data_IF_065939021851
#
_entry.id   IF_065939021851
#
_cell.length_a   1.000
_cell.length_b   1.000
_cell.length_c   1.000
_cell.angle_alpha   90.00
_cell.angle_beta   90.00
_cell.angle_gamma   90.00
#
_symmetry.space_group_name_H-M   'P 1'
#
loop_
_entity.id
_entity.type
_entity.pdbx_description
1 polymer ?
#
# COMPACT_ATOMS: atom_id res chain seq x y z
N UNK A 1 -3.24 9.15 -3.80
CA UNK A 1 -3.29 8.07 -4.71
C UNK A 1 -4.53 7.49 -4.81
N UNK A 2 -4.39 6.28 -5.74
CA UNK A 2 -5.50 5.83 -6.57
C UNK A 2 -7.04 4.90 -5.13
N UNK A 3 -6.28 4.25 -4.57
CA UNK A 3 -7.19 4.19 -3.09
C UNK A 3 -8.02 5.50 -2.51
N UNK A 4 -7.15 6.53 -1.74
CA UNK A 4 -7.36 8.03 -1.88
C UNK A 4 -8.87 8.30 -2.43
N UNK A 5 -8.56 8.53 -4.14
CA UNK A 5 -9.20 8.61 -4.81
C UNK A 5 -10.48 8.18 -5.06
N UNK A 6 -10.58 7.16 -5.00
CA UNK A 6 -11.93 5.82 -4.63
C UNK A 6 -12.48 6.29 -3.50
N UNK A 7 -11.95 6.63 -2.18
CA UNK A 7 -12.79 7.01 -1.04
C UNK A 7 -13.50 8.47 -1.17
N UNK A 8 -12.71 9.60 -1.63
CA UNK A 8 -13.35 10.04 -1.73
C UNK A 8 -14.20 10.80 -2.93
N UNK A 9 -13.73 9.88 -4.12
CA UNK A 9 -15.34 9.57 -5.09
C UNK A 9 -16.54 8.86 -4.08
N UNK A 10 -16.39 8.14 -3.68
CA UNK A 10 -17.38 7.52 -2.98
C UNK A 10 -18.17 8.06 -2.09
N UNK A 11 -17.48 8.91 -1.12
CA UNK A 11 -18.16 9.72 -0.38
C UNK A 11 -18.59 10.67 -0.59
N UNK A 12 -18.27 11.37 -1.79
CA UNK A 12 -18.91 12.60 -2.38
C UNK A 12 -19.89 12.30 -3.78
N UNK A 13 -20.29 10.81 -4.00
CA UNK A 13 -21.30 10.46 -4.77
C UNK A 13 -22.41 9.82 -3.32
N UNK A 14 -21.96 9.75 -2.33
CA UNK A 14 -23.03 9.67 -0.85
C UNK A 14 -23.95 10.83 -1.31
N UNK A 15 -23.23 12.40 -1.75
CA UNK A 15 -23.79 13.37 -1.02
C UNK A 15 -24.53 13.83 -1.95
N UNK A 16 -24.16 13.86 -2.94
CA UNK A 16 -25.10 14.24 -4.69
C UNK A 16 -25.76 12.93 -5.27
N UNK A 17 -27.22 12.85 -5.16
CA UNK A 17 -27.98 11.71 -5.74
C UNK A 17 -28.19 12.33 -7.15
N UNK A 18 -28.27 13.03 -7.86
CA UNK A 18 -28.58 13.55 -9.28
C UNK A 18 -27.07 12.98 -10.36
N UNK A 19 -26.01 12.93 -9.50
CA UNK A 19 -24.44 12.33 -10.31
C UNK A 19 -24.07 11.03 -9.87
N UNK A 20 -25.29 10.36 -9.12
CA UNK A 20 -24.93 8.81 -8.79
C UNK A 20 -24.14 7.83 -9.59
N UNK A 21 -25.05 7.86 -10.88
CA UNK A 21 -25.28 6.66 -11.64
C UNK A 21 -23.41 6.68 -12.75
N UNK A 22 -23.15 8.07 -12.89
CA UNK A 22 -22.00 8.28 -13.72
C UNK A 22 -20.97 8.23 -12.51
N UNK A 23 -21.23 8.76 -11.39
CA UNK A 23 -20.41 8.40 -10.28
C UNK A 23 -19.50 6.88 -10.26
N UNK A 24 -20.56 6.13 -9.83
CA UNK A 24 -20.91 4.86 -9.47
C UNK A 24 -19.93 4.44 -10.85
N UNK A 25 -20.42 4.31 -11.85
CA UNK A 25 -19.49 3.79 -12.82
C UNK A 25 -17.89 3.85 -13.20
N UNK A 26 -17.78 5.22 -13.16
CA UNK A 26 -16.58 5.56 -12.60
C UNK A 26 -15.62 4.93 -11.49
N UNK A 27 -16.41 4.62 -10.36
CA UNK A 27 -16.07 4.51 -9.22
C UNK A 27 -15.80 2.75 -9.15
N UNK A 28 -16.38 2.32 -9.51
CA UNK A 28 -16.42 0.43 -9.99
C UNK A 28 -15.33 0.46 -11.14
N UNK A 29 -15.30 1.04 -12.10
CA UNK A 29 -13.93 0.95 -12.87
C UNK A 29 -12.73 1.37 -12.13
N UNK A 30 -12.78 2.42 -11.22
CA UNK A 30 -11.24 2.60 -10.74
C UNK A 30 -11.19 1.59 -9.42
N UNK A 31 -12.33 1.24 -8.80
CA UNK A 31 -11.88 -0.05 -7.95
C UNK A 31 -11.59 -1.64 -8.57
N UNK A 32 -12.03 -1.67 -9.82
CA UNK A 32 -11.48 -2.57 -10.85
C UNK A 32 -9.51 -2.52 -11.39
N UNK A 33 -9.56 -1.50 -11.82
CA UNK A 33 -8.12 -1.12 -12.05
C UNK A 33 -7.27 -1.40 -10.32
N UNK A 34 -7.63 -0.82 -9.72
CA UNK A 34 -6.85 -0.98 -8.56
C UNK A 34 -6.48 -2.38 -8.20
N UNK A 35 -7.59 -2.93 -8.01
CA UNK A 35 -7.68 -4.70 -7.65
C UNK A 35 -6.78 -5.19 -8.91
N UNK A 36 -6.61 -4.64 -9.90
CA UNK A 36 -5.70 -5.50 -10.88
C UNK A 36 -4.28 -5.21 -10.84
N UNK A 37 -4.23 -4.04 -10.14
CA UNK A 37 -2.51 -3.46 -10.00
C UNK A 37 -2.36 -4.21 -8.84
N UNK A 38 -2.95 -4.04 -7.81
CA UNK A 38 -2.48 -4.90 -6.71
C UNK A 38 -2.58 -6.41 -7.18
N UNK A 39 -2.59 -6.93 -7.46
CA UNK A 39 -2.74 -8.50 -7.36
C UNK A 39 -1.70 -8.54 -8.67
N UNK A 40 -1.38 -7.86 -9.32
CA UNK A 40 -0.11 -7.92 -10.25
C UNK A 40 1.32 -7.33 -9.30
N UNK A 41 1.19 -6.34 -8.26
CA UNK A 41 1.83 -5.87 -7.99
C UNK A 41 2.44 -7.20 -6.79
N UNK A 42 1.09 -7.63 -6.61
CA UNK A 42 1.82 -8.92 -4.92
C UNK A 42 2.04 -10.03 -6.06
N UNK A 43 2.07 -10.19 -7.22
CA UNK A 43 2.58 -11.31 -7.77
C UNK A 43 3.93 -11.36 -8.03
N UNK A 44 4.91 -10.01 -7.67
CA UNK A 44 6.17 -9.69 -7.55
C UNK A 44 6.66 -9.89 -6.04
N UNK A 45 5.68 -10.13 -5.13
CA UNK A 45 6.12 -10.09 -3.57
C UNK A 45 7.16 -10.95 -3.56
N UNK A 46 8.63 -10.89 -2.99
CA UNK A 46 9.17 -11.26 -2.41
C UNK A 46 9.47 -13.05 -1.73
N UNK A 47 9.69 -13.60 -1.55
CA UNK A 47 9.84 -14.98 -0.43
C UNK A 47 9.43 -14.19 0.88
N UNK A 48 10.76 -13.70 1.36
CA UNK A 48 10.36 -12.93 2.61
C UNK A 48 9.06 -11.82 2.68
N UNK A 49 8.63 -11.93 1.76
CA UNK A 49 7.10 -10.96 2.08
C UNK A 49 7.88 -8.99 1.90
N UNK A 50 8.76 -8.85 1.26
CA UNK A 50 8.74 -7.42 0.99
C UNK A 50 8.74 -7.44 -0.50
N UNK A 51 9.63 -6.17 -1.03
CA UNK A 51 9.16 -5.92 -2.23
C UNK A 51 10.86 -5.21 -2.74
N UNK A 52 11.09 -5.55 -3.61
CA UNK A 52 12.47 -5.09 -4.17
C UNK A 52 12.67 -3.72 -4.92
N UNK A 53 12.87 -2.83 -4.86
CA UNK A 53 13.70 -1.52 -5.69
C UNK A 53 12.85 -1.63 -7.17
N UNK A 54 13.16 -2.33 -7.91
CA UNK A 54 12.90 -3.10 -8.73
C UNK A 54 11.84 -4.60 -8.86
N UNK A 55 10.47 -4.05 -8.76
CA UNK A 55 9.85 -5.36 -8.76
C UNK A 55 9.99 -6.32 -9.38
N UNK A 56 9.75 -6.47 -10.69
CA UNK A 56 10.33 -7.60 -11.82
C UNK A 56 12.23 -8.18 -11.52
N UNK A 57 12.75 -7.26 -10.54
CA UNK A 57 14.76 -7.89 -10.09
C UNK A 57 14.12 -8.26 -8.14
N UNK A 58 12.69 -9.44 -8.11
CA UNK A 58 13.09 -9.72 -6.82
C UNK A 58 14.23 -10.39 -6.18
N UNK A 59 15.37 -10.77 -6.79
CA UNK A 59 16.69 -10.73 -5.91
C UNK A 59 16.97 -9.53 -5.70
N UNK A 60 16.88 -8.09 -6.03
CA UNK A 60 17.45 -6.82 -6.17
C UNK A 60 17.11 -6.87 -4.41
N UNK A 61 18.06 -5.46 -4.24
CA UNK A 61 17.66 -4.23 -2.64
C UNK A 61 16.28 -4.90 -2.11
N UNK A 62 15.69 -4.94 -1.45
CA UNK A 62 14.62 -4.72 -0.79
C UNK A 62 14.15 -2.90 -0.44
N UNK A 63 12.94 -2.31 -1.06
CA UNK A 63 12.66 -0.67 -0.74
C UNK A 63 11.53 -0.61 0.38
N UNK A 64 11.83 -0.30 1.35
CA UNK A 64 10.81 0.26 2.52
C UNK A 64 10.20 1.37 1.96
N UNK A 65 10.33 2.00 1.16
CA UNK A 65 9.56 3.25 0.72
C UNK A 65 8.68 2.37 0.12
N UNK A 66 8.60 1.91 -1.65
CA UNK A 66 8.01 0.81 -2.05
C UNK A 66 7.11 0.07 -1.15
N UNK A 67 7.37 -0.37 -0.05
CA UNK A 67 7.05 -1.73 0.39
C UNK A 67 5.66 -0.93 1.39
N UNK A 68 6.47 0.12 1.88
CA UNK A 68 5.01 1.32 2.93
C UNK A 68 3.97 2.14 1.75
N UNK A 69 4.35 1.78 0.62
CA UNK A 69 3.61 2.78 0.04
C UNK A 69 1.90 1.83 -0.66
N UNK A 70 3.07 0.49 -0.94
CA UNK A 70 2.00 -0.62 -1.17
C UNK A 70 1.43 -1.16 -0.64
N UNK A 71 1.83 -1.52 1.06
CA UNK A 71 0.73 -1.73 1.98
C UNK A 71 -0.07 -1.01 2.61
N UNK A 72 0.11 0.42 2.89
CA UNK A 72 -0.65 1.38 2.56
C UNK A 72 -1.80 1.73 1.76
N UNK A 73 -1.67 1.65 0.52
CA UNK A 73 -2.33 1.33 -0.33
C UNK A 73 -3.34 0.09 -0.57
N UNK A 74 -2.98 -0.70 -0.23
CA UNK A 74 -3.42 -2.00 0.14
C UNK A 74 -4.47 -1.70 0.61
N UNK A 75 -3.93 -1.31 2.24
CA UNK A 75 -4.94 -1.34 3.02
C UNK A 75 -5.81 -0.70 2.61
N UNK A 76 -5.74 0.67 2.13
CA UNK A 76 -6.89 1.58 2.24
C UNK A 76 -7.74 0.89 0.91
N UNK A 77 -7.06 0.16 -0.03
CA UNK A 77 -8.11 -0.96 -1.39
C UNK A 77 -9.45 -1.43 -0.44
N UNK A 78 -8.60 -2.73 0.49
CA UNK A 78 -9.30 -3.35 1.91
C UNK A 78 -10.55 -3.08 2.21
N UNK A 79 -10.75 -1.66 2.56
CA UNK A 79 -11.43 -1.09 2.87
C UNK A 79 -12.56 -0.73 2.10
N UNK A 80 -12.21 0.07 1.17
CA UNK A 80 -13.23 0.18 -0.15
C UNK A 80 -13.90 -1.05 -0.79
N UNK A 81 -13.08 -1.91 -1.43
CA UNK A 81 -13.23 -3.07 -1.86
C UNK A 81 -14.65 -3.87 -0.67
N UNK A 82 -15.69 -3.75 -1.42
CA UNK A 82 -16.74 -4.65 -0.72
C UNK A 82 -15.73 -6.51 -0.23
N UNK A 83 -16.02 -6.24 0.89
CA UNK A 83 -15.47 -7.16 1.76
C UNK A 83 -14.57 -8.37 1.29
N UNK A 84 -15.25 -9.51 -0.04
CA UNK A 84 -14.95 -10.18 -0.94
C UNK A 84 -13.72 -10.45 -1.14
N UNK A 85 -12.95 -9.78 -1.87
CA UNK A 85 -11.24 -9.57 -1.66
C UNK A 85 -10.05 -9.06 -0.47
N UNK A 86 -10.60 -8.51 0.09
CA UNK A 86 -9.88 -7.93 1.48
C UNK A 86 -8.74 -9.21 1.79
N UNK A 87 -9.42 -10.64 1.70
CA UNK A 87 -9.05 -11.86 2.17
C UNK A 87 -8.15 -12.05 1.41
N UNK A 88 -8.31 -12.34 -0.09
CA UNK A 88 -7.21 -12.44 -0.42
C UNK A 88 -5.70 -11.89 -0.34
N UNK A 89 -5.24 -10.70 0.03
CA UNK A 89 -4.67 -10.08 -0.43
C UNK A 89 -3.85 -9.81 1.18
N UNK A 90 -4.69 -10.61 2.24
CA UNK A 90 -4.27 -10.75 4.05
C UNK A 90 -3.03 -11.42 4.25
N UNK A 91 -3.01 -12.49 3.55
CA UNK A 91 -1.23 -13.29 3.75
C UNK A 91 -0.67 -12.49 3.41
N UNK A 92 -0.46 -11.91 2.13
CA UNK A 92 0.95 -11.01 1.82
C UNK A 92 1.06 -9.76 2.49
N UNK A 93 -0.21 -9.53 2.92
CA UNK A 93 0.06 -7.81 3.69
C UNK A 93 -0.11 -8.15 5.02
N UNK A 94 0.42 -9.34 6.01
CA UNK A 94 0.72 -9.83 7.16
C UNK A 94 2.62 -10.19 6.81
N UNK A 95 3.04 -10.51 5.63
CA UNK A 95 4.27 -11.01 5.29
C UNK A 95 5.11 -9.70 5.29
N UNK A 96 4.25 -8.20 4.46
CA UNK A 96 4.81 -7.28 4.43
C UNK A 96 4.76 -6.78 5.62
N UNK A 97 4.18 -6.43 6.52
CA UNK A 97 4.10 -6.18 8.04
C UNK A 97 5.14 -6.60 8.74
N UNK A 98 5.39 -8.40 8.99
CA UNK A 98 6.38 -8.70 9.21
C UNK A 98 8.01 -8.11 8.94
N UNK A 99 8.46 -7.90 7.63
CA UNK A 99 9.70 -7.60 7.31
C UNK A 99 9.55 -6.20 7.27
N UNK A 100 8.25 -4.86 6.94
CA UNK A 100 8.56 -3.89 7.27
C UNK A 100 9.04 -3.54 8.71
N UNK A 101 8.71 -4.48 10.05
CA UNK A 101 8.93 -3.84 11.21
C UNK A 101 10.39 -4.61 11.20
N UNK A 102 10.97 -5.66 10.91
CA UNK A 102 12.54 -5.90 10.84
C UNK A 102 12.95 -4.81 10.43
N UNK A 103 12.55 -3.77 9.75
CA UNK A 103 13.53 -2.44 8.99
C UNK A 103 13.58 -1.78 10.25
N UNK A 104 12.59 -1.37 11.01
CA UNK A 104 12.82 -0.82 12.21
C UNK A 104 13.54 -0.92 13.12
N UNK A 105 14.64 0.11 13.37
CA UNK A 105 15.79 0.11 14.30
C UNK A 105 16.35 1.18 14.39
N UNK A 106 15.91 0.95 16.19
CA UNK A 106 15.81 2.31 16.88
C UNK A 106 15.44 3.46 16.55
N UNK A 107 14.02 3.10 16.50
CA UNK A 107 12.90 3.99 15.83
C UNK A 107 13.48 4.92 14.39
N UNK A 108 13.93 4.23 13.70
CA UNK A 108 14.66 4.57 12.54
C UNK A 108 14.02 3.38 11.28
N UNK A 109 13.38 3.95 10.19
CA UNK A 109 13.28 2.93 8.90
C UNK A 109 14.51 2.53 8.25
N UNK A 110 15.11 1.35 7.62
CA UNK A 110 16.38 1.66 7.12
C UNK A 110 15.60 0.83 5.92
N UNK A 111 16.71 0.52 4.81
CA UNK A 111 16.22 -0.36 3.68
C UNK A 111 15.91 0.76 2.20
N UNK A 112 15.54 1.74 2.54
CA UNK A 112 14.88 3.01 2.08
C UNK A 112 15.72 3.38 0.62
N UNK A 113 15.53 3.24 -0.54
CA UNK A 113 16.32 3.71 -1.62
C UNK A 113 16.45 4.95 -1.24
N UNK A 114 17.59 5.23 -2.18
CA UNK A 114 17.93 6.97 -2.36
C UNK A 114 17.37 7.35 -2.92
N UNK A 115 17.70 8.34 -3.12
CA UNK A 115 17.19 9.66 -4.25
C UNK A 115 18.04 9.02 -5.82
N UNK A 116 16.63 9.00 -6.96
CA UNK A 116 16.84 8.82 -8.34
C UNK A 116 17.62 9.96 -8.79
N UNK A 117 18.59 10.13 -9.24
CA UNK A 117 19.65 10.82 -9.89
C UNK A 117 18.99 11.65 -11.14
N UNK A 118 18.17 10.76 -12.06
CA UNK A 118 18.02 11.09 -13.29
C UNK A 118 16.99 9.93 -14.08
N UNK A 119 16.37 10.17 -15.12
CA UNK A 119 15.77 9.16 -15.64
C UNK A 119 16.10 7.74 -15.82
N UNK A 120 15.83 6.91 -15.31
CA UNK A 120 16.38 5.62 -15.41
C UNK A 120 17.77 5.21 -14.31
N UNK A 121 17.85 6.89 -13.74
CA UNK A 121 19.43 6.31 -12.63
C UNK A 121 19.02 6.60 -11.63
N UNK A 122 19.18 5.05 -11.20
CA UNK A 122 18.66 4.29 -9.79
C UNK A 122 20.37 4.53 -9.02
N UNK A 123 21.06 4.99 -8.01
CA UNK A 123 22.29 4.73 -7.51
C UNK A 123 22.18 3.43 -6.46
N UNK A 124 21.77 2.57 -6.03
CA UNK A 124 21.60 1.39 -5.53
C UNK A 124 22.16 1.75 -3.82
N UNK A 125 21.82 2.82 -3.32
CA UNK A 125 21.87 3.74 -2.33
C UNK A 125 20.89 3.36 -1.59
N UNK A 126 21.21 2.62 -0.35
CA UNK A 126 19.88 2.10 0.68
C UNK A 126 20.48 2.83 2.28
N UNK A 127 19.34 3.67 2.91
CA UNK A 127 19.44 4.42 4.07
C UNK A 127 18.26 4.09 4.72
N UNK A 128 18.21 5.57 5.62
CA UNK A 128 17.07 5.99 6.05
C UNK A 128 16.41 7.59 5.84
N UNK A 129 15.48 7.72 5.37
CA UNK A 129 15.04 8.70 4.28
C UNK A 129 13.83 9.15 5.02
N UNK A 130 13.19 10.31 4.87
CA UNK A 130 12.06 11.15 4.78
C UNK A 130 10.83 9.98 4.39
N UNK A 131 10.95 9.71 3.06
CA UNK A 131 10.32 9.31 2.59
C UNK A 131 9.50 7.54 2.89
N UNK A 132 11.05 6.92 2.97
CA UNK A 132 10.27 5.78 3.73
C UNK A 132 10.08 5.42 5.06
N UNK A 133 10.43 6.51 5.57
CA UNK A 133 9.79 7.23 7.37
C UNK A 133 8.17 7.33 7.38
N UNK A 134 8.02 7.82 6.45
CA UNK A 134 6.42 8.46 5.88
C UNK A 134 5.81 7.49 5.51
N UNK A 135 6.03 6.88 4.38
CA UNK A 135 5.40 5.66 4.22
C UNK A 135 5.03 4.50 4.88
N UNK A 136 6.27 4.09 5.73
CA UNK A 136 6.30 2.75 6.86
C UNK A 136 5.40 3.45 7.89
N UNK A 137 5.12 4.31 7.92
CA UNK A 137 4.13 4.89 9.32
C UNK A 137 3.23 5.07 8.89
N UNK A 138 2.68 5.42 7.38
CA UNK A 138 0.91 5.34 7.15
C UNK A 138 0.64 4.07 7.37
N UNK A 139 1.66 2.92 6.76
CA UNK A 139 1.00 1.65 6.72
C UNK A 139 0.76 1.26 7.91
N UNK A 140 1.67 1.29 8.76
CA UNK A 140 1.50 0.65 10.41
C UNK A 140 0.26 1.04 10.67
N UNK A 141 0.21 2.48 10.90
CA UNK A 141 -0.28 3.35 11.78
C UNK A 141 -1.91 2.72 11.09
N UNK A 142 -2.20 2.81 9.75
CA UNK A 142 -3.50 2.16 9.21
C UNK A 142 -3.92 0.95 10.07
N UNK A 143 -2.58 0.10 10.71
CA UNK A 143 -3.20 -1.21 10.69
C UNK A 143 -3.44 -1.37 12.14
N UNK A 144 -3.08 -0.40 13.10
CA UNK A 144 -3.17 -0.09 14.25
C UNK A 144 -4.95 0.35 14.95
N UNK A 145 -4.74 1.18 13.69
CA UNK A 145 -6.36 1.82 13.43
C UNK A 145 -7.71 1.08 13.41
N UNK A 146 -7.20 -0.44 12.74
CA UNK A 146 -8.38 -1.33 12.51
C UNK A 146 -8.27 -2.20 13.64
N UNK A 147 -7.03 -2.65 14.56
CA UNK A 147 -6.99 -3.41 15.39
C UNK A 147 -7.66 -2.94 16.95
N UNK A 148 -7.67 -1.48 17.00
CA UNK A 148 -8.31 -0.91 18.17
C UNK A 148 -10.10 -0.72 17.66
N UNK A 149 -10.33 -1.02 16.04
CA UNK A 149 -11.80 -0.10 15.88
C UNK A 149 -12.40 -1.89 16.41
N UNK A 150 -11.73 -3.00 15.87
CA UNK A 150 -12.36 -3.96 16.27
C UNK A 150 -12.52 -4.24 17.49
N UNK A 151 -11.85 -4.41 18.44
CA UNK A 151 -11.54 -4.49 19.50
C UNK A 151 -12.64 -3.87 20.47
N UNK A 152 -13.29 -2.49 19.64
CA UNK A 152 -14.44 -1.85 20.45
C UNK A 152 -15.89 -2.15 19.79
N UNK A 153 -15.90 -3.31 18.74
CA UNK A 153 -17.15 -3.74 18.05
C UNK A 153 -17.48 -5.04 18.96
N UNK A 154 -16.46 -5.71 19.66
CA UNK A 154 -17.04 -6.64 20.40
C UNK A 154 -17.03 -6.58 22.48
#
# INVERSE_FOLDING_TARGET
>A
GLSQSILWISEQSAACPSSQSVAREGCNRLLLLQQQLLDSVFAWQRADGGFSWQLQAREGHRDTSAEGMIGYGARLAAETAAVQRSEQWSPALSRLTAIMQTSIRDGRVTDCSGECKGFAEYPQVYGTYPWGSGSALAFLAVQLFREENNDRAE
#
